data_IF_735752934019
#
_entry.id   IF_735752934019
#
_cell.length_a   1.000
_cell.length_b   1.000
_cell.length_c   1.000
_cell.angle_alpha   90.00
_cell.angle_beta   90.00
_cell.angle_gamma   90.00
#
_symmetry.space_group_name_H-M   'P 1'
#
loop_
_entity.id
_entity.type
_entity.pdbx_description
1 polymer ?
#
# COMPACT_ATOMS: atom_id res chain seq x y z
N UNK A 1 23.74 6.06 -15.76
CA UNK A 1 23.17 5.32 -15.55
C UNK A 1 21.95 4.68 -14.80
N UNK A 2 21.52 3.84 -14.79
CA UNK A 2 20.40 3.85 -13.94
C UNK A 2 20.97 2.88 -12.44
N UNK A 3 20.82 2.87 -11.23
CA UNK A 3 21.32 2.34 -9.92
C UNK A 3 21.60 0.76 -9.92
N UNK A 4 20.62 0.34 -10.26
CA UNK A 4 20.46 -0.82 -10.44
C UNK A 4 21.99 -1.97 -11.59
N UNK A 5 21.95 -0.95 -12.60
CA UNK A 5 23.42 -1.31 -13.08
C UNK A 5 24.03 -1.25 -12.97
N UNK A 6 24.42 0.21 -11.57
CA UNK A 6 26.06 -0.18 -11.13
C UNK A 6 25.64 -1.33 -9.92
N UNK A 7 24.84 -1.90 -9.81
CA UNK A 7 24.51 -3.15 -8.55
C UNK A 7 24.99 -4.52 -9.29
N UNK A 8 25.44 -4.27 -10.61
CA UNK A 8 25.41 -5.59 -11.69
C UNK A 8 24.33 -6.58 -12.24
N UNK A 9 23.45 -4.79 -12.69
CA UNK A 9 22.29 -5.00 -13.62
C UNK A 9 21.31 -5.64 -13.30
N UNK A 10 20.36 -5.69 -14.12
CA UNK A 10 18.67 -6.19 -13.68
C UNK A 10 18.48 -8.05 -13.22
N UNK A 11 18.15 -8.56 -12.16
CA UNK A 11 18.28 -10.00 -11.73
C UNK A 11 16.70 -10.24 -12.30
N UNK A 12 15.59 -9.45 -12.64
CA UNK A 12 14.27 -9.71 -12.78
C UNK A 12 14.02 -8.52 -13.77
N UNK A 13 12.61 -8.98 -14.62
CA UNK A 13 11.98 -7.66 -15.50
C UNK A 13 10.90 -7.13 -14.53
N UNK A 14 10.69 -7.17 -13.16
CA UNK A 14 9.69 -6.30 -12.31
C UNK A 14 9.70 -7.06 -10.99
N UNK A 15 9.42 -6.21 -10.12
CA UNK A 15 9.51 -6.29 -9.15
C UNK A 15 8.08 -6.45 -8.24
N UNK A 16 7.69 -7.51 -7.80
CA UNK A 16 6.15 -7.65 -7.33
C UNK A 16 6.01 -7.33 -6.14
N UNK A 17 4.98 -6.34 -5.95
CA UNK A 17 4.68 -5.13 -4.85
C UNK A 17 3.42 -6.19 -4.23
N UNK A 18 3.02 -5.59 -2.70
CA UNK A 18 1.93 -5.82 -2.38
C UNK A 18 1.09 -4.26 -1.97
N UNK A 19 -0.47 -4.67 -1.51
CA UNK A 19 -0.98 -3.50 -0.95
C UNK A 19 -1.32 -3.96 0.22
N UNK A 20 -2.16 -3.19 0.73
CA UNK A 20 -2.60 -2.93 2.38
C UNK A 20 -4.22 -3.21 1.89
N UNK A 21 -5.31 -3.49 2.51
CA UNK A 21 -6.30 -4.00 2.99
C UNK A 21 -6.80 -3.61 4.70
N UNK A 22 -7.61 -2.87 4.85
CA UNK A 22 -8.08 -2.61 6.15
C UNK A 22 -9.70 -2.64 6.11
N UNK A 23 -10.22 -2.91 7.45
CA UNK A 23 -11.50 -2.84 7.40
C UNK A 23 -11.98 -2.56 8.85
N UNK A 24 -13.12 -2.19 9.31
CA UNK A 24 -13.92 -2.48 10.71
C UNK A 24 -14.24 -4.01 10.91
N UNK A 25 -14.87 -4.45 9.81
CA UNK A 25 -15.89 -5.71 9.79
C UNK A 25 -14.78 -6.32 8.72
N UNK A 26 -15.29 -7.59 8.75
CA UNK A 26 -14.82 -8.75 7.70
C UNK A 26 -15.06 -7.88 5.96
N UNK A 27 -16.58 -7.47 6.24
CA UNK A 27 -17.41 -7.36 4.72
C UNK A 27 -16.47 -5.93 4.67
N UNK A 28 -16.06 -4.68 5.31
CA UNK A 28 -15.23 -4.20 5.01
C UNK A 28 -14.12 -4.34 4.31
N UNK A 29 -13.68 -5.53 4.64
CA UNK A 29 -12.63 -5.80 4.45
C UNK A 29 -12.46 -6.41 2.79
N UNK A 30 -13.36 -7.12 2.78
CA UNK A 30 -13.49 -8.06 1.64
C UNK A 30 -13.96 -7.28 0.45
N UNK A 31 -14.25 -6.40 0.35
CA UNK A 31 -15.14 -5.10 -0.22
C UNK A 31 -13.68 -4.25 -0.98
N UNK A 32 -12.62 -3.81 0.50
CA UNK A 32 -11.20 -3.12 -0.07
C UNK A 32 -10.16 -4.05 -0.61
N UNK A 33 -10.94 -5.38 -0.34
CA UNK A 33 -10.08 -6.53 -1.13
C UNK A 33 -10.06 -6.77 -2.77
N UNK A 34 -11.25 -6.96 -2.89
CA UNK A 34 -11.75 -7.20 -4.20
C UNK A 34 -11.42 -5.91 -4.91
N UNK A 35 -11.83 -4.61 -4.64
CA UNK A 35 -11.05 -3.27 -5.34
C UNK A 35 -9.40 -3.43 -5.64
N UNK A 36 -8.96 -3.94 -4.48
CA UNK A 36 -7.42 -3.88 -4.93
C UNK A 36 -7.14 -5.06 -5.88
N UNK A 37 -7.18 -6.12 -5.98
CA UNK A 37 -7.41 -7.36 -6.67
C UNK A 37 -7.78 -6.73 -8.28
N UNK A 38 -8.68 -5.93 -8.62
CA UNK A 38 -9.41 -5.46 -9.54
C UNK A 38 -8.24 -4.52 -10.30
N UNK A 39 -7.06 -3.95 -9.36
CA UNK A 39 -6.59 -3.56 -9.72
C UNK A 39 -4.69 -3.97 -10.00
N UNK A 40 -5.30 -4.93 -10.18
CA UNK A 40 -4.37 -6.18 -10.62
C UNK A 40 -2.76 -6.42 -9.79
N UNK A 41 -3.28 -6.55 -8.18
CA UNK A 41 -2.14 -6.92 -7.27
C UNK A 41 -2.18 -8.25 -6.92
N UNK A 42 -1.58 -9.24 -7.14
CA UNK A 42 -0.79 -10.17 -7.10
C UNK A 42 -0.42 -10.99 -5.46
N UNK A 43 -0.37 -9.73 -4.55
CA UNK A 43 -0.24 -10.05 -3.60
C UNK A 43 -0.97 -8.95 -2.45
N UNK A 44 -1.49 -8.93 -1.48
CA UNK A 44 -2.54 -7.85 -0.57
C UNK A 44 -2.49 -8.62 0.77
N UNK A 45 -2.00 -7.96 1.55
CA UNK A 45 -1.95 -7.82 3.03
C UNK A 45 -3.25 -7.33 3.38
N UNK A 46 -3.75 -8.05 4.63
CA UNK A 46 -5.50 -7.97 4.78
C UNK A 46 -5.26 -8.02 6.27
N UNK A 47 -6.24 -6.93 6.80
CA UNK A 47 -6.15 -6.62 8.63
C UNK A 47 -7.66 -6.35 8.64
N UNK A 48 -8.50 -6.84 9.46
CA UNK A 48 -9.45 -6.51 9.80
C UNK A 48 -9.72 -5.96 11.81
N UNK A 49 -10.33 -5.09 11.69
CA UNK A 49 -10.95 -5.13 13.56
C UNK A 49 -11.41 -6.06 13.90
N UNK A 50 -10.63 -6.55 15.45
CA UNK A 50 -11.60 -7.30 16.25
C UNK A 50 -12.87 -6.87 16.89
N UNK A 51 -14.06 -7.17 16.99
CA UNK A 51 -14.92 -7.10 18.15
C UNK A 51 -14.72 -6.95 19.29
N UNK A 52 -14.95 -5.66 19.56
CA UNK A 52 -14.97 -5.11 20.78
C UNK A 52 -13.55 -4.27 21.75
N UNK A 53 -12.55 -4.17 20.34
CA UNK A 53 -11.40 -3.57 20.48
C UNK A 53 -11.39 -1.73 19.98
N UNK A 54 -11.54 -0.88 20.71
CA UNK A 54 -10.95 0.06 20.45
C UNK A 54 -10.17 0.47 19.14
N UNK A 55 -9.27 -0.33 19.02
CA UNK A 55 -7.84 -0.01 17.92
C UNK A 55 -6.99 -1.35 17.75
N UNK A 56 -6.94 -1.80 16.69
CA UNK A 56 -6.05 -2.75 16.15
C UNK A 56 -4.86 -2.21 15.33
N UNK A 57 -3.78 -2.52 15.95
CA UNK A 57 -2.46 -2.49 15.59
C UNK A 57 -2.13 -3.02 14.29
N UNK A 58 -1.75 -1.82 13.38
CA UNK A 58 -1.69 -2.22 11.81
C UNK A 58 -3.15 -1.62 11.25
N UNK A 59 -4.09 -1.06 11.96
CA UNK A 59 -4.68 -0.64 11.19
C UNK A 59 -5.03 0.52 10.80
N UNK A 60 -5.51 1.21 9.55
CA UNK A 60 -5.17 2.30 8.97
C UNK A 60 -6.46 3.78 9.78
N UNK A 61 -5.76 4.90 10.26
CA UNK A 61 -6.74 5.65 11.44
C UNK A 61 -8.28 6.26 10.60
N UNK A 62 -8.08 5.81 9.36
CA UNK A 62 -9.97 6.09 8.30
C UNK A 62 -10.26 5.70 7.17
N UNK A 63 -10.98 4.96 6.65
CA UNK A 63 -11.29 4.02 5.67
C UNK A 63 -10.74 4.88 4.14
N UNK A 64 -9.89 3.77 3.81
CA UNK A 64 -9.33 4.18 2.24
C UNK A 64 -7.97 4.92 2.77
N UNK A 65 -7.45 4.81 4.03
CA UNK A 65 -5.97 5.87 4.16
C UNK A 65 -4.78 4.39 4.25
N UNK A 66 -3.65 4.57 3.79
CA UNK A 66 -3.00 4.12 4.45
C UNK A 66 -2.42 3.95 5.53
N UNK A 67 -2.03 2.73 6.38
CA UNK A 67 -1.76 2.39 7.38
C UNK A 67 0.17 3.30 7.64
N UNK A 68 -0.29 3.80 8.75
CA UNK A 68 1.24 4.53 8.84
C UNK A 68 1.58 4.01 10.64
N UNK A 69 3.08 3.50 10.50
CA UNK A 69 3.69 3.23 11.86
C UNK A 69 3.76 4.26 12.59
N UNK A 70 3.88 5.57 12.54
CA UNK A 70 5.06 6.42 13.36
C UNK A 70 4.09 7.76 13.52
N UNK A 71 3.54 8.63 14.49
CA UNK A 71 2.62 9.71 14.53
C UNK A 71 3.36 10.48 14.15
N UNK A 72 4.33 11.02 13.41
CA UNK A 72 4.59 12.96 13.13
C UNK A 72 5.27 13.03 11.86
N UNK A 73 5.22 11.82 10.62
CA UNK A 73 5.58 12.27 9.34
C UNK A 73 4.57 11.75 8.36
N UNK A 74 3.44 12.96 7.63
CA UNK A 74 2.79 12.41 6.37
C UNK A 74 3.98 11.61 5.49
N UNK A 75 3.23 10.28 5.81
CA UNK A 75 3.74 9.62 4.79
C UNK A 75 3.31 9.52 3.76
N UNK A 76 3.66 9.79 2.64
CA UNK A 76 3.06 10.27 1.42
C UNK A 76 3.09 9.11 0.37
N UNK A 77 2.00 8.56 0.94
CA UNK A 77 1.42 6.93 0.31
C UNK A 77 1.07 7.20 -1.31
N UNK A 78 0.76 8.66 -1.69
CA UNK A 78 0.00 8.34 -2.68
C UNK A 78 0.33 9.66 -3.55
N UNK A 79 1.81 10.11 -3.21
CA UNK A 79 2.42 11.46 -4.29
C UNK A 79 3.71 11.45 -3.75
N UNK A 80 4.50 11.00 -4.65
CA UNK A 80 6.36 11.73 -4.78
C UNK A 80 6.21 12.83 -5.10
N UNK A 81 6.69 14.19 -4.77
CA UNK A 81 7.03 15.28 -5.43
C UNK A 81 8.33 15.49 -5.76
N UNK A 82 8.37 15.21 -7.14
CA UNK A 82 9.88 14.94 -7.89
C UNK A 82 10.04 16.38 -8.62
N UNK A 83 10.89 17.18 -8.46
CA UNK A 83 11.11 18.30 -9.12
C UNK A 83 9.86 19.66 -8.85
N UNK A 84 9.44 19.43 -7.92
CA UNK A 84 7.93 20.25 -7.59
C UNK A 84 7.11 19.81 -8.13
N UNK A 85 6.89 18.60 -9.27
CA UNK A 85 5.89 17.85 -10.03
C UNK A 85 5.21 16.78 -8.65
N UNK A 86 3.89 17.05 -8.78
CA UNK A 86 3.30 15.72 -7.70
C UNK A 86 3.31 14.77 -8.79
N UNK A 87 3.78 13.87 -8.67
CA UNK A 87 3.97 12.46 -8.89
C UNK A 87 3.06 11.12 -8.91
N UNK A 88 1.77 11.18 -8.88
CA UNK A 88 1.69 10.09 -8.64
C UNK A 88 2.33 8.38 -9.07
N UNK A 89 2.93 7.71 -8.24
CA UNK A 89 3.61 6.13 -9.01
C UNK A 89 2.19 5.91 -8.34
N UNK A 90 1.22 4.84 -9.38
CA UNK A 90 0.80 4.19 -8.90
C UNK A 90 1.96 2.92 -9.11
N UNK A 91 2.40 2.53 -8.50
CA UNK A 91 2.86 1.12 -8.40
C UNK A 91 1.72 0.19 -9.13
N UNK A 92 1.70 0.07 -11.07
CA UNK A 92 1.10 -0.68 -11.68
C UNK A 92 1.13 -1.75 -10.76
N UNK A 93 0.07 -2.83 -10.84
CA UNK A 93 0.35 -4.53 -10.52
C UNK A 93 1.13 -4.81 -11.90
N UNK A 94 1.86 -5.18 -11.88
CA UNK A 94 3.01 -6.74 -12.85
C UNK A 94 2.42 -7.68 -12.37
#
# INVERSE_FOLDING_TARGET
MPLYQLLGGASREGVMVYCHTTGHTIDDVLEDYARHKEQGFKAIRVQCGVPGMKTTYGMAKGKGLAYETRDKRPVAGRTIVVNGKVSRFYAKAV
#
